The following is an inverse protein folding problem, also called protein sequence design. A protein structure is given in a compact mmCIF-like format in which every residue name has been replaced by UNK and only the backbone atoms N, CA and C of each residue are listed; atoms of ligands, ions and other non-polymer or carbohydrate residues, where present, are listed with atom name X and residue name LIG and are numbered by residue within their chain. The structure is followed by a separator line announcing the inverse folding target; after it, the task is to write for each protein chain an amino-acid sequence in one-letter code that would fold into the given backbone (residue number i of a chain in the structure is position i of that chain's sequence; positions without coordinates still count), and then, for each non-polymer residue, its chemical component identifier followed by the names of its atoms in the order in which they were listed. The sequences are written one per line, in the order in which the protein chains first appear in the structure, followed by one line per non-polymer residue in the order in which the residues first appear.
data_IF_701348495517
#
_entry.id   IF_701348495517
#
_cell.length_a   1.000
_cell.length_b   1.000
_cell.length_c   1.000
_cell.angle_alpha   90.00
_cell.angle_beta   90.00
_cell.angle_gamma   90.00
#
_symmetry.space_group_name_H-M   'P 1'
#
loop_
_entity.id
_entity.type
_entity.pdbx_description
1 polymer ?
#
# COMPACT_ATOMS: atom_id res chain seq x y z
N UNK A 1 -0.86 -0.72 -49.48
CA UNK A 1 -0.09 0.45 -48.68
C UNK A 1 0.19 -0.13 -47.25
N UNK A 2 1.39 -0.90 -46.92
CA UNK A 2 1.88 -1.72 -45.93
C UNK A 2 2.37 -0.39 -44.77
N UNK A 3 1.98 0.05 -43.65
CA UNK A 3 2.55 0.69 -42.95
C UNK A 3 3.40 -0.19 -42.05
N UNK A 4 5.06 0.23 -42.22
CA UNK A 4 6.31 -0.77 -41.17
C UNK A 4 5.83 0.16 -40.16
N UNK A 5 5.47 -0.21 -38.51
CA UNK A 5 6.25 0.39 -37.37
C UNK A 5 7.15 0.42 -37.55
N UNK A 6 8.36 1.29 -36.76
CA UNK A 6 9.73 1.12 -36.44
C UNK A 6 9.18 0.89 -34.93
N UNK A 7 10.13 -0.15 -34.46
CA UNK A 7 10.46 -0.86 -33.45
C UNK A 7 12.01 0.16 -32.67
N UNK A 8 12.02 0.92 -31.74
CA UNK A 8 12.59 1.63 -31.02
C UNK A 8 13.86 0.90 -30.62
N UNK A 9 14.84 0.46 -30.45
CA UNK A 9 16.00 -0.46 -29.98
C UNK A 9 16.09 -0.14 -28.88
N UNK A 10 16.53 -0.77 -27.68
CA UNK A 10 16.89 -0.70 -26.30
C UNK A 10 18.51 -0.10 -26.30
N UNK A 11 19.06 -0.08 -26.96
CA UNK A 11 20.84 0.35 -26.80
C UNK A 11 21.25 1.78 -27.03
N UNK A 12 20.05 2.72 -27.38
CA UNK A 12 20.69 4.28 -27.84
C UNK A 12 20.15 5.05 -26.85
N UNK A 13 20.08 4.80 -25.67
CA UNK A 13 19.29 5.57 -23.94
C UNK A 13 20.55 5.98 -23.47
N UNK A 14 21.75 5.09 -22.97
CA UNK A 14 22.90 5.38 -22.67
C UNK A 14 24.20 5.97 -23.36
N UNK A 15 24.05 7.21 -23.70
CA UNK A 15 25.19 8.26 -23.57
C UNK A 15 24.94 9.02 -23.82
N UNK A 16 24.39 10.18 -23.19
CA UNK A 16 24.72 11.84 -22.80
C UNK A 16 24.06 11.93 -21.01
N UNK A 17 25.83 11.84 -20.32
CA UNK A 17 25.59 12.26 -19.37
C UNK A 17 26.91 12.26 -18.73
N UNK A 18 27.58 13.32 -19.37
CA UNK A 18 29.45 13.40 -18.66
C UNK A 18 29.82 14.29 -19.67
N UNK A 19 29.61 15.36 -19.22
CA UNK A 19 30.89 16.47 -19.09
C UNK A 19 30.80 17.95 -18.35
N UNK A 20 30.71 17.95 -17.15
CA UNK A 20 31.95 19.55 -16.91
C UNK A 20 31.94 19.88 -15.26
N UNK A 21 33.07 19.17 -15.25
CA UNK A 21 34.05 19.84 -14.00
C UNK A 21 34.71 20.66 -14.54
N UNK A 22 34.10 22.25 -13.87
CA UNK A 22 35.30 23.45 -13.79
C UNK A 22 35.57 24.01 -12.76
N UNK A 23 36.88 23.55 -11.79
CA UNK A 23 37.50 24.14 -11.06
C UNK A 23 37.62 25.98 -11.15
N UNK A 24 37.32 26.13 -10.08
CA UNK A 24 38.03 28.01 -9.83
C UNK A 24 38.34 28.32 -8.44
N UNK A 25 39.33 28.30 -8.14
CA UNK A 25 40.63 28.47 -7.02
C UNK A 25 40.66 30.19 -7.28
N UNK A 26 40.07 30.73 -5.94
CA UNK A 26 40.26 32.15 -5.66
C UNK A 26 40.38 32.71 -4.53
N UNK A 27 41.32 32.48 -4.12
CA UNK A 27 41.89 33.20 -2.59
C UNK A 27 41.75 34.51 -2.58
N UNK A 28 40.96 34.98 -1.29
CA UNK A 28 41.02 36.41 -1.13
C UNK A 28 41.12 36.45 0.82
N UNK A 29 42.04 37.22 0.87
CA UNK A 29 42.12 37.28 2.26
C UNK A 29 41.62 38.55 2.97
N UNK A 30 41.16 38.80 4.20
CA UNK A 30 41.05 39.60 5.42
C UNK A 30 40.01 40.72 4.96
N UNK A 31 38.83 40.58 6.05
CA UNK A 31 38.63 41.14 7.19
C UNK A 31 37.53 41.06 7.92
N UNK A 32 37.95 41.50 9.68
CA UNK A 32 36.43 41.08 10.55
C UNK A 32 36.05 41.97 10.55
N UNK A 33 34.68 41.41 11.06
CA UNK A 33 33.79 41.97 11.31
C UNK A 33 32.93 40.66 12.43
N UNK A 34 32.96 40.70 13.87
CA UNK A 34 31.97 40.14 14.39
C UNK A 34 30.42 39.87 13.97
N UNK A 35 29.72 40.05 13.13
CA UNK A 35 28.23 39.58 13.27
C UNK A 35 27.15 38.71 14.06
N UNK A 36 27.13 38.75 15.00
CA UNK A 36 25.96 38.03 16.04
C UNK A 36 25.04 37.44 15.21
N UNK A 37 26.06 35.84 14.68
CA UNK A 37 24.37 34.97 14.29
C UNK A 37 23.59 34.96 14.89
N UNK A 38 22.64 35.65 14.41
CA UNK A 38 21.10 34.72 15.30
C UNK A 38 20.77 33.88 14.58
N UNK A 39 21.27 32.47 15.85
CA UNK A 39 20.59 31.46 15.47
C UNK A 39 19.38 30.84 14.73
N UNK A 40 19.01 31.16 13.21
CA UNK A 40 17.57 30.31 13.03
C UNK A 40 17.66 29.26 13.52
N UNK A 41 16.47 28.95 14.69
CA UNK A 41 15.83 27.76 14.90
C UNK A 41 14.90 27.36 14.49
N UNK A 42 15.17 26.51 12.90
CA UNK A 42 14.58 25.93 12.04
C UNK A 42 13.87 25.08 13.16
N UNK A 43 12.60 25.04 12.87
CA UNK A 43 11.72 24.51 13.93
C UNK A 43 11.73 23.20 12.87
N UNK A 44 12.51 21.94 13.20
CA UNK A 44 12.53 20.65 13.55
C UNK A 44 11.37 19.59 13.94
N UNK A 45 10.21 20.39 13.23
CA UNK A 45 8.95 19.66 13.42
C UNK A 45 8.50 18.88 12.44
N UNK A 46 8.97 17.63 11.77
CA UNK A 46 7.76 16.86 11.03
C UNK A 46 7.03 16.07 12.04
N UNK A 47 6.15 16.70 12.48
CA UNK A 47 5.13 16.18 13.21
C UNK A 47 4.55 15.23 12.13
N UNK A 48 4.95 13.87 12.15
CA UNK A 48 4.53 12.58 11.24
C UNK A 48 2.73 12.92 11.44
N UNK A 49 1.82 13.49 10.58
CA UNK A 49 0.73 14.35 10.40
C UNK A 49 -0.07 12.45 10.45
N UNK A 50 -1.09 12.56 11.65
CA UNK A 50 -1.54 11.61 12.45
C UNK A 50 -2.27 11.06 10.96
N UNK A 51 -2.05 9.99 10.57
CA UNK A 51 -3.21 9.12 9.07
C UNK A 51 -4.28 9.01 10.24
N UNK A 52 -5.39 8.33 8.86
CA UNK A 52 -6.55 7.38 8.94
C UNK A 52 -6.03 6.20 8.45
N UNK A 53 -6.07 5.07 8.62
CA UNK A 53 -5.84 4.09 7.85
C UNK A 53 -6.81 2.93 7.94
N UNK A 54 -7.62 2.73 6.73
CA UNK A 54 -8.20 1.27 6.76
C UNK A 54 -6.86 -0.01 6.24
N UNK A 55 -7.64 -1.37 7.28
CA UNK A 55 -6.82 -2.35 7.34
C UNK A 55 -7.74 -3.55 6.71
N UNK A 56 -7.97 -4.23 5.58
CA UNK A 56 -9.02 -5.21 5.09
C UNK A 56 -7.82 -6.39 5.27
N UNK A 57 -9.00 -6.91 5.89
CA UNK A 57 -8.42 -8.51 5.82
C UNK A 57 -9.03 -9.45 5.71
N UNK A 58 -8.40 -10.97 5.01
CA UNK A 58 -8.86 -11.38 3.78
C UNK A 58 -9.42 -13.13 4.25
N UNK A 59 -8.48 -13.10 5.47
CA UNK A 59 -8.53 -14.44 5.68
C UNK A 59 -9.98 -15.02 6.57
N UNK A 60 -10.20 -16.09 6.78
CA UNK A 60 -11.32 -16.79 7.15
C UNK A 60 -11.12 -17.74 8.33
N UNK A 61 -9.93 -17.78 8.67
CA UNK A 61 -9.00 -18.21 9.94
C UNK A 61 -8.70 -17.16 11.29
N UNK A 62 -9.78 -16.80 12.19
CA UNK A 62 -9.21 -16.03 13.28
C UNK A 62 -8.12 -15.44 13.43
N UNK A 63 -7.43 -16.57 13.95
CA UNK A 63 -5.60 -16.57 13.99
C UNK A 63 -4.34 -16.91 13.32
N UNK A 64 -5.15 -16.70 11.68
CA UNK A 64 -4.93 -16.68 10.67
C UNK A 64 -3.23 -16.29 10.60
N UNK A 65 -2.50 -16.78 9.51
CA UNK A 65 -0.90 -16.45 9.89
C UNK A 65 -1.12 -14.99 8.86
N UNK A 66 -2.01 -14.55 8.09
CA UNK A 66 -2.10 -13.22 7.47
C UNK A 66 -2.79 -12.21 8.18
N UNK A 67 -3.65 -12.85 9.28
CA UNK A 67 -4.38 -12.00 10.38
C UNK A 67 -3.58 -11.38 11.06
N UNK A 68 -2.29 -12.52 11.61
CA UNK A 68 -1.37 -12.28 12.77
C UNK A 68 -0.39 -10.95 11.70
N UNK A 69 0.03 -10.75 11.21
CA UNK A 69 0.77 -9.73 9.91
C UNK A 69 -0.03 -8.52 10.56
N UNK A 70 -1.30 -8.73 9.93
CA UNK A 70 -2.43 -7.47 10.09
C UNK A 70 -2.29 -6.47 11.52
N UNK A 71 -2.64 -7.51 12.63
CA UNK A 71 -2.37 -7.11 14.10
C UNK A 71 -1.37 -6.90 14.50
N UNK A 72 0.05 -7.37 13.84
CA UNK A 72 1.34 -6.39 13.91
C UNK A 72 1.48 -4.93 13.54
N UNK A 73 1.03 -4.85 12.19
CA UNK A 73 0.79 -3.63 11.64
C UNK A 73 0.00 -2.85 12.46
N UNK A 74 -1.27 -3.15 12.71
CA UNK A 74 -1.65 -2.41 13.25
C UNK A 74 -1.43 -1.57 14.95
N UNK A 75 -0.72 -2.45 15.27
CA UNK A 75 -0.21 -2.23 16.60
C UNK A 75 0.86 -1.35 16.57
N UNK A 76 1.89 -1.61 15.81
CA UNK A 76 3.05 -0.75 15.19
C UNK A 76 2.54 0.94 14.41
N UNK A 77 1.46 1.17 13.55
CA UNK A 77 0.62 1.93 12.95
C UNK A 77 0.63 2.99 14.43
N UNK A 78 -0.75 2.38 15.26
CA UNK A 78 -1.23 2.63 16.53
C UNK A 78 0.04 3.32 17.62
N UNK A 79 1.24 2.91 17.52
CA UNK A 79 2.15 2.98 18.56
C UNK A 79 3.04 4.21 17.94
N UNK A 80 2.59 4.27 16.40
CA UNK A 80 3.54 5.88 15.80
C UNK A 80 1.97 7.09 15.64
N UNK A 81 0.82 6.80 16.33
CA UNK A 81 -0.47 7.67 16.75
C UNK A 81 -1.59 7.67 15.41
N UNK A 82 -1.18 6.81 14.46
CA UNK A 82 -2.31 6.88 13.87
C UNK A 82 -3.50 6.39 14.29
N UNK A 83 -4.36 6.48 13.72
CA UNK A 83 -6.29 6.80 13.52
C UNK A 83 -6.73 5.17 12.65
N UNK A 84 -6.52 3.85 13.30
CA UNK A 84 -6.72 2.74 12.22
C UNK A 84 -8.10 1.86 13.01
N UNK A 85 -8.37 2.00 11.68
CA UNK A 85 -9.75 0.54 11.49
C UNK A 85 -9.10 -0.30 11.06
N UNK A 86 -10.24 -1.66 11.40
CA UNK A 86 -9.77 -2.92 10.84
C UNK A 86 -11.27 -3.45 10.67
N UNK A 87 -11.49 -4.00 9.24
CA UNK A 87 -12.33 -4.87 8.87
C UNK A 87 -12.36 -6.38 8.37
N UNK A 88 -12.77 -6.76 8.90
CA UNK A 88 -12.69 -8.48 8.42
C UNK A 88 -13.37 -9.38 7.40
N UNK A 89 -13.09 -8.94 5.97
CA UNK A 89 -14.17 -9.23 4.80
C UNK A 89 -14.59 -10.92 5.48
N UNK A 90 -13.70 -11.52 5.62
CA UNK A 90 -14.26 -13.01 5.83
C UNK A 90 -15.44 -13.07 6.85
N UNK A 91 -15.50 -12.13 7.60
CA UNK A 91 -16.40 -12.80 9.18
C UNK A 91 -17.85 -11.78 8.99
N UNK A 92 -17.78 -10.73 7.66
CA UNK A 92 -18.60 -9.42 7.35
C UNK A 92 -19.75 -9.87 6.27
N UNK A 93 -20.90 -9.57 6.56
CA UNK A 93 -22.16 -9.94 5.35
C UNK A 93 -21.72 -9.24 4.35
N UNK A 94 -20.70 -9.22 3.45
CA UNK A 94 -20.66 -8.67 1.82
C UNK A 94 -21.08 -9.38 0.87
N UNK A 95 -22.40 -8.49 -0.03
CA UNK A 95 -22.50 -9.27 -1.11
C UNK A 95 -21.29 -9.08 -2.44
N UNK A 96 -21.17 -10.06 -3.25
CA UNK A 96 -20.72 -9.65 -4.24
C UNK A 96 -21.10 -8.18 -5.21
N UNK A 97 -20.32 -7.97 -6.00
CA UNK A 97 -20.89 -6.94 -7.16
C UNK A 97 -21.35 -7.54 -8.10
N UNK A 98 -22.94 -7.64 -8.45
CA UNK A 98 -23.31 -7.78 -9.77
C UNK A 98 -23.77 -7.17 -10.91
N UNK A 99 -22.69 -6.34 -10.88
CA UNK A 99 -23.02 -5.46 -11.73
C UNK A 99 -24.04 -5.15 -12.57
N UNK A 100 -24.88 -4.78 -11.77
CA UNK A 100 -26.40 -3.94 -11.99
C UNK A 100 -26.50 -2.23 -12.50
N UNK A 101 -24.77 -2.14 -12.27
CA UNK A 101 -24.63 -0.62 -12.44
C UNK A 101 -25.78 0.37 -11.61
N UNK A 102 -26.46 0.17 -11.18
CA UNK A 102 -27.58 1.22 -9.91
C UNK A 102 -26.62 2.36 -8.95
N UNK A 103 -25.03 2.18 -9.01
CA UNK A 103 -24.22 3.04 -8.17
C UNK A 103 -24.20 4.36 -9.19
N UNK A 104 -23.75 3.57 -10.52
CA UNK A 104 -23.10 5.12 -11.45
C UNK A 104 -21.59 5.19 -11.27
N UNK A 105 -20.95 3.96 -10.61
CA UNK A 105 -19.37 4.18 -9.90
C UNK A 105 -19.12 5.19 -9.18
N UNK A 106 -20.47 5.90 -8.42
CA UNK A 106 -20.24 6.94 -7.42
C UNK A 106 -21.61 7.45 -6.80
N UNK A 107 -22.32 6.25 -6.17
CA UNK A 107 -23.45 6.63 -5.40
C UNK A 107 -23.72 5.05 -4.71
N UNK A 108 -24.67 5.01 -3.59
CA UNK A 108 -24.60 4.17 -2.82
C UNK A 108 -25.09 3.24 -4.01
N UNK A 109 -24.57 2.07 -3.19
CA UNK A 109 -24.86 0.48 -3.91
C UNK A 109 -26.29 0.10 -3.08
N UNK A 110 -27.03 -0.48 -3.92
CA UNK A 110 -28.09 -1.11 -3.89
C UNK A 110 -28.31 -2.26 -2.69
N UNK A 111 -27.27 -3.21 -2.85
CA UNK A 111 -26.98 -4.12 -1.32
C UNK A 111 -26.69 -3.24 -0.16
N UNK A 112 -27.80 -3.18 0.72
CA UNK A 112 -27.40 -2.56 2.10
C UNK A 112 -26.86 -3.78 3.19
N UNK A 113 -25.51 -3.66 3.46
CA UNK A 113 -24.67 -4.58 3.77
C UNK A 113 -23.15 -4.06 4.08
N UNK A 114 -22.44 -5.18 4.76
CA UNK A 114 -21.31 -4.72 5.38
C UNK A 114 -20.40 -3.69 5.08
N UNK A 115 -20.38 -3.18 3.88
CA UNK A 115 -19.62 -2.79 2.44
C UNK A 115 -19.63 -1.47 2.78
N UNK A 116 -20.75 -0.74 3.38
CA UNK A 116 -20.93 0.50 3.78
C UNK A 116 -20.06 0.96 5.37
N UNK A 117 -19.61 -0.14 5.96
CA UNK A 117 -18.57 0.41 6.90
C UNK A 117 -17.24 0.67 6.52
N UNK A 118 -16.61 -0.36 4.88
CA UNK A 118 -15.77 0.11 3.93
C UNK A 118 -15.88 1.34 3.41
N UNK A 119 -17.06 1.84 2.86
CA UNK A 119 -16.95 2.96 2.63
C UNK A 119 -16.90 3.89 3.42
N UNK A 120 -17.23 3.90 4.68
CA UNK A 120 -17.21 5.06 5.34
C UNK A 120 -16.48 5.40 5.83
N UNK A 121 -14.88 4.14 5.86
CA UNK A 121 -13.68 4.33 6.36
C UNK A 121 -12.93 4.66 5.38
N UNK A 122 -13.18 3.73 4.31
CA UNK A 122 -11.92 4.14 2.83
C UNK A 122 -12.19 4.97 2.41
N UNK A 123 -13.38 5.90 2.37
CA UNK A 123 -13.01 7.55 1.81
C UNK A 123 -11.73 8.42 2.50
N UNK A 124 -12.38 8.47 3.34
CA UNK A 124 -11.43 9.80 4.33
C UNK A 124 -10.30 9.07 4.66
N UNK A 125 -9.73 7.85 4.34
CA UNK A 125 -8.60 7.01 4.44
C UNK A 125 -7.05 7.99 3.91
N UNK A 126 -5.94 7.84 4.71
CA UNK A 126 -4.99 8.11 3.93
C UNK A 126 -3.78 6.94 3.63
N UNK A 127 -4.00 5.48 4.19
CA UNK A 127 -3.46 4.56 3.82
C UNK A 127 -4.97 3.12 3.84
N UNK A 128 -4.74 2.20 2.71
CA UNK A 128 -5.47 1.14 2.78
C UNK A 128 -4.12 0.22 2.59
N UNK A 129 -4.34 -1.15 3.79
CA UNK A 129 -3.64 -2.07 4.10
C UNK A 129 -4.59 -3.10 3.77
N UNK A 130 -4.03 -3.85 2.85
CA UNK A 130 -4.68 -5.54 2.51
C UNK A 130 -3.75 -6.65 3.08
N UNK A 131 -4.49 -7.22 3.24
CA UNK A 131 -3.92 -8.58 4.06
C UNK A 131 -4.59 -9.79 3.80
N UNK A 132 -3.77 -10.64 3.15
CA UNK A 132 -4.58 -12.09 2.21
C UNK A 132 -3.80 -13.07 2.70
N UNK A 133 -4.40 -14.32 2.94
CA UNK A 133 -3.81 -15.40 2.31
C UNK A 133 -3.72 -15.70 0.87
N UNK A 134 -2.92 -16.22 -0.03
CA UNK A 134 -3.16 -16.73 -1.13
C UNK A 134 -3.46 -18.07 -1.46
N UNK A 135 -4.71 -17.74 -1.87
CA UNK A 135 -5.33 -18.87 -2.36
C UNK A 135 -5.62 -18.88 -3.96
N UNK A 136 -5.05 -20.14 -4.56
CA UNK A 136 -5.11 -20.33 -6.04
C UNK A 136 -4.31 -19.37 -6.97
N UNK A 137 -3.30 -18.99 -6.32
CA UNK A 137 -2.58 -17.41 -6.70
C UNK A 137 -3.24 -16.35 -7.29
N UNK A 138 -4.54 -16.02 -5.81
CA UNK A 138 -5.12 -14.92 -5.69
C UNK A 138 -4.70 -14.76 -4.86
N UNK A 139 -5.66 -13.39 -4.68
CA UNK A 139 -6.09 -12.90 -3.04
C UNK A 139 -7.65 -13.91 -2.35
N UNK A 140 -7.70 -13.71 -1.34
CA UNK A 140 -9.36 -14.11 -0.65
C UNK A 140 -10.06 -14.24 -1.59
N UNK A 141 -11.21 -14.85 -1.46
CA UNK A 141 -12.40 -14.82 -2.21
C UNK A 141 -13.23 -13.09 -1.67
N UNK A 142 -13.14 -13.58 -0.39
CA UNK A 142 -14.04 -12.65 0.39
C UNK A 142 -13.14 -11.21 0.24
N UNK A 143 -11.92 -10.82 0.21
CA UNK A 143 -11.16 -9.67 0.32
C UNK A 143 -11.77 -9.04 -1.26
N UNK A 144 -11.27 -10.05 -2.20
CA UNK A 144 -11.87 -9.43 -3.86
C UNK A 144 -13.03 -9.42 -3.38
N UNK A 145 -14.12 -9.80 -2.96
CA UNK A 145 -15.71 -9.16 -2.84
C UNK A 145 -15.95 -8.25 -2.37
N UNK A 146 -14.63 -7.78 -1.66
CA UNK A 146 -15.08 -6.15 -1.40
C UNK A 146 -14.54 -5.31 -2.18
N UNK A 147 -13.27 -5.56 -2.75
CA UNK A 147 -12.44 -4.87 -3.52
C UNK A 147 -13.56 -4.58 -5.08
N UNK A 148 -14.06 -5.62 -4.78
CA UNK A 148 -15.31 -5.10 -6.51
C UNK A 148 -16.45 -4.72 -6.14
N UNK A 149 -16.43 -4.14 -4.96
CA UNK A 149 -17.40 -3.53 -4.16
C UNK A 149 -16.65 -1.84 -4.52
N UNK A 150 -16.10 -1.24 -4.61
CA UNK A 150 -15.17 -0.47 -5.25
C UNK A 150 -15.79 0.57 -6.28
N UNK A 151 -16.26 -0.69 -7.35
CA UNK A 151 -16.91 0.07 -8.31
C UNK A 151 -17.98 0.84 -8.10
N UNK A 152 -18.83 0.84 -6.75
CA UNK A 152 -20.11 1.73 -6.15
C UNK A 152 -19.25 2.97 -5.69
N UNK A 153 -18.33 3.45 -5.38
CA UNK A 153 -17.69 4.61 -4.42
C UNK A 153 -16.45 4.70 -5.62
N UNK A 154 -16.22 4.16 -6.96
CA UNK A 154 -14.63 4.26 -7.92
C UNK A 154 -14.32 5.84 -7.53
N UNK A 155 -15.28 6.32 -7.68
CA UNK A 155 -14.80 8.00 -8.16
C UNK A 155 -14.30 8.47 -6.74
N UNK A 156 -15.01 8.55 -5.81
CA UNK A 156 -14.65 9.19 -4.25
C UNK A 156 -13.26 8.72 -3.69
N UNK A 157 -12.69 7.52 -4.39
CA UNK A 157 -11.58 6.79 -3.82
C UNK A 157 -10.44 7.17 -4.87
N UNK A 158 -10.72 7.50 -6.19
CA UNK A 158 -9.60 8.03 -7.27
C UNK A 158 -9.22 9.40 -6.29
N UNK A 159 -8.41 9.18 -5.59
CA UNK A 159 -7.85 10.49 -4.44
C UNK A 159 -6.48 9.87 -4.61
N UNK A 160 -5.17 10.61 -3.94
CA UNK A 160 -4.27 10.13 -4.03
C UNK A 160 -3.85 9.52 -2.64
N UNK A 161 -3.41 8.15 -2.18
CA UNK A 161 -3.80 7.36 -0.95
C UNK A 161 -2.52 6.67 -1.32
N UNK A 162 -2.11 6.01 0.25
CA UNK A 162 -0.60 5.23 0.55
C UNK A 162 -1.49 3.69 0.54
N UNK A 163 -0.90 2.90 0.18
CA UNK A 163 -1.22 1.34 0.22
C UNK A 163 -0.41 0.31 0.59
N UNK A 164 -0.65 -0.86 1.59
CA UNK A 164 -0.05 -2.02 1.74
C UNK A 164 -0.53 -3.29 1.48
N UNK A 165 0.66 -4.03 0.84
CA UNK A 165 0.06 -5.11 0.95
C UNK A 165 0.90 -6.20 1.74
N UNK A 166 -0.05 -6.78 2.54
CA UNK A 166 0.54 -7.96 3.40
C UNK A 166 -0.17 -9.71 2.73
N UNK A 167 0.68 -10.38 2.52
CA UNK A 167 0.44 -11.90 2.20
C UNK A 167 1.34 -12.87 2.53
N UNK A 168 0.60 -14.43 2.60
CA UNK A 168 1.03 -15.41 3.21
C UNK A 168 0.71 -16.04 2.37
N UNK A 169 1.35 -17.42 1.97
CA UNK A 169 1.35 -18.66 1.47
C UNK A 169 2.00 -19.86 1.62
N UNK A 170 1.92 -20.96 1.16
CA UNK A 170 2.55 -22.20 1.55
C UNK A 170 3.51 -22.67 1.01
N UNK A 171 3.68 -22.34 -0.03
CA UNK A 171 4.45 -22.71 -0.90
C UNK A 171 5.45 -21.76 -1.40
N UNK A 172 7.01 -22.35 -1.43
CA UNK A 172 8.51 -21.25 -1.22
C UNK A 172 8.70 -21.03 -2.82
N UNK A 173 7.91 -21.03 -3.87
CA UNK A 173 8.17 -20.80 -5.21
C UNK A 173 7.76 -19.25 -5.52
N UNK A 174 9.07 -18.29 -5.44
CA UNK A 174 8.47 -16.93 -6.07
C UNK A 174 7.57 -16.38 -7.18
N UNK A 175 7.03 -17.05 -7.96
CA UNK A 175 6.77 -17.35 -9.24
C UNK A 175 5.24 -17.40 -8.87
N UNK A 176 5.01 -17.74 -7.69
CA UNK A 176 3.50 -18.27 -7.18
C UNK A 176 3.10 -16.75 -6.69
N UNK A 177 4.00 -15.84 -6.37
CA UNK A 177 3.57 -14.24 -6.09
C UNK A 177 2.76 -13.54 -6.95
N UNK A 178 3.87 -13.79 -7.94
CA UNK A 178 3.34 -12.91 -9.53
C UNK A 178 1.97 -12.30 -9.98
N UNK A 179 1.12 -13.23 -9.84
CA UNK A 179 -0.16 -13.21 -9.83
C UNK A 179 -0.72 -11.91 -9.13
N UNK A 180 -0.61 -12.25 -7.80
CA UNK A 180 -1.05 -11.14 -6.65
C UNK A 180 0.06 -9.54 -6.88
N UNK A 181 0.96 -9.92 -7.01
CA UNK A 181 1.56 -8.45 -7.03
C UNK A 181 1.47 -7.78 -8.26
N UNK A 182 0.88 -8.45 -9.32
CA UNK A 182 0.75 -7.60 -10.77
C UNK A 182 -0.58 -7.52 -10.35
N UNK A 183 -2.06 -7.94 -9.99
CA UNK A 183 -2.84 -7.55 -9.54
C UNK A 183 -2.82 -6.37 -8.32
N UNK A 184 -1.83 -6.26 -7.82
CA UNK A 184 -2.15 -5.19 -6.84
C UNK A 184 -1.15 -3.81 -7.52
N UNK A 185 -0.38 -4.16 -7.74
CA UNK A 185 0.39 -3.10 -8.93
C UNK A 185 -0.75 -2.09 -10.12
N UNK A 186 -1.33 -2.94 -10.91
CA UNK A 186 -2.47 -2.72 -11.67
C UNK A 186 -3.69 -2.16 -10.83
N UNK A 187 -4.23 -2.87 -9.66
CA UNK A 187 -5.09 -1.99 -8.79
C UNK A 187 -4.41 -0.35 -8.56
N UNK A 188 -3.00 -0.51 -8.13
CA UNK A 188 -2.78 0.97 -7.30
C UNK A 188 -2.83 1.91 -8.77
N UNK A 189 -1.97 1.59 -9.96
CA UNK A 189 -2.20 1.94 -11.02
C UNK A 189 -3.20 3.13 -11.11
N UNK A 190 -4.27 1.65 -11.29
CA UNK A 190 -5.98 2.31 -11.90
C UNK A 190 -6.55 3.06 -10.91
N UNK A 191 -6.31 3.06 -9.45
CA UNK A 191 -6.79 3.90 -8.27
C UNK A 191 -5.69 5.19 -8.38
N UNK A 192 -4.36 5.21 -8.24
CA UNK A 192 -3.74 6.39 -8.66
C UNK A 192 -2.85 6.67 -7.23
N UNK A 193 -3.33 5.38 -6.18
CA UNK A 193 -2.25 5.22 -5.09
C UNK A 193 -0.87 4.68 -5.27
N UNK A 194 -0.35 4.76 -3.93
CA UNK A 194 1.03 4.77 -3.82
C UNK A 194 1.46 3.33 -3.00
N UNK A 195 2.29 2.73 -3.64
CA UNK A 195 3.00 1.30 -2.61
C UNK A 195 3.45 2.05 -2.00
N UNK A 196 3.37 1.56 -0.27
CA UNK A 196 4.31 2.04 0.64
C UNK A 196 4.81 1.03 1.72
N UNK A 197 4.44 -0.28 1.34
CA UNK A 197 5.38 -1.42 1.32
C UNK A 197 4.43 -2.75 1.51
N UNK A 198 5.60 -4.15 1.14
CA UNK A 198 4.89 -5.12 0.67
C UNK A 198 5.79 -6.07 1.96
N UNK A 199 4.83 -7.44 2.42
CA UNK A 199 5.67 -7.94 3.33
C UNK A 199 4.95 -9.44 2.88
N UNK A 200 5.60 -10.35 1.96
CA UNK A 200 5.34 -11.52 1.38
C UNK A 200 5.75 -12.58 1.93
N UNK A 201 4.95 -13.29 2.89
CA UNK A 201 5.13 -14.83 3.31
C UNK A 201 5.40 -15.69 3.02
N UNK A 202 6.29 -16.06 2.27
CA UNK A 202 6.16 -17.94 1.50
C UNK A 202 6.21 -18.57 3.19
N UNK A 203 5.62 -19.88 2.63
CA UNK A 203 5.84 -20.84 3.46
C UNK A 203 5.75 -21.25 5.10
N UNK A 204 4.59 -20.34 5.05
CA UNK A 204 3.50 -20.70 6.09
C UNK A 204 2.21 -21.08 6.21
N UNK A 205 2.38 -22.84 6.29
CA UNK A 205 0.87 -23.15 6.28
C UNK A 205 -0.12 -23.39 7.33
N UNK A 206 0.78 -23.73 8.17
CA UNK A 206 -0.20 -23.98 9.56
C UNK A 206 -0.43 -22.92 10.13
N UNK A 207 -1.79 -22.73 10.64
CA UNK A 207 -1.84 -21.47 11.70
C UNK A 207 -0.94 -21.24 12.35
N UNK A 208 -0.59 -19.94 12.93
CA UNK A 208 0.31 -19.52 13.81
C UNK A 208 2.05 -19.83 13.24
N UNK A 209 2.45 -20.81 12.40
CA UNK A 209 3.72 -20.75 11.67
C UNK A 209 4.49 -19.41 11.12
N UNK A 210 3.47 -18.30 11.11
CA UNK A 210 4.14 -16.97 11.15
C UNK A 210 5.05 -16.30 12.37
N UNK A 211 4.40 -17.12 13.28
CA UNK A 211 4.95 -16.41 14.67
C UNK A 211 6.79 -17.14 14.74
N UNK A 212 6.89 -18.24 14.04
CA UNK A 212 8.47 -18.60 13.81
C UNK A 212 9.42 -17.86 13.44
N UNK A 213 9.10 -16.57 12.35
CA UNK A 213 9.56 -15.82 11.34
C UNK A 213 9.90 -14.65 11.99
N UNK A 214 10.41 -13.80 11.15
CA UNK A 214 10.61 -12.17 11.51
C UNK A 214 9.68 -11.55 10.61
N UNK A 215 8.33 -12.13 10.65
CA UNK A 215 7.86 -10.79 9.19
C UNK A 215 7.13 -10.45 10.19
N UNK A 216 6.49 -10.95 11.48
CA UNK A 216 5.17 -10.51 12.88
C UNK A 216 6.23 -8.93 12.94
N UNK A 217 7.46 -9.14 13.47
CA UNK A 217 8.66 -7.84 13.61
C UNK A 217 7.98 -6.68 12.61
N UNK A 218 8.73 -7.23 11.17
CA UNK A 218 8.88 -6.50 10.11
C UNK A 218 7.30 -5.55 9.94
N UNK A 219 6.33 -6.79 10.29
CA UNK A 219 4.91 -5.99 9.88
C UNK A 219 4.55 -4.47 11.02
N UNK A 220 4.76 -4.79 12.12
CA UNK A 220 5.15 -3.77 13.05
C UNK A 220 5.93 -2.53 13.05
N UNK A 221 7.57 -2.94 12.51
CA UNK A 221 8.18 -1.96 12.37
C UNK A 221 7.32 -1.01 10.61
N UNK A 222 6.74 -2.12 9.92
CA UNK A 222 6.33 -1.31 8.50
C UNK A 222 4.81 0.07 9.24
N UNK A 223 4.27 -0.92 9.94
CA UNK A 223 3.20 -0.03 10.72
C UNK A 223 3.52 1.28 11.25
N UNK A 224 4.39 1.07 11.82
CA UNK A 224 5.59 2.44 12.73
C UNK A 224 5.40 3.43 11.65
N UNK A 225 6.22 2.83 10.45
CA UNK A 225 7.17 3.80 9.57
C UNK A 225 5.97 4.26 8.71
N UNK A 226 4.97 4.20 8.32
CA UNK A 226 3.91 4.17 6.78
C UNK A 226 3.53 5.67 7.27
#
# INVERSE_FOLDING_TARGET
RKHRRSVMNRRTFIKASLTATAAVAGSVLLDGALSSASAVTVPNTTEDAKMKILVLTGSPRKNGNSNTLAEHFINGAKEAGHEVTRFDAASSKVHPCIACNKCGMNGPCMFKDDFEVVREHIIPADLVAFATPMYYFGISAQLKTVIDRFYAINGEIHIPKKAVLMMTYANNSPRNESPILTYYEVLLEYLGWKDAGRIIVPGVWPTGAINQTPFPAQAFALGKSV
#
